data_IF_490447370049
#
_entry.id   IF_490447370049
#
_cell.length_a   1.000
_cell.length_b   1.000
_cell.length_c   1.000
_cell.angle_alpha   90.00
_cell.angle_beta   90.00
_cell.angle_gamma   90.00
#
_symmetry.space_group_name_H-M   'P 1'
#
loop_
_entity.id
_entity.type
_entity.pdbx_description
1 polymer ?
#
# COMPACT_ATOMS: atom_id res chain seq x y z
N UNK A 1 -1.04 3.62 7.25
CA UNK A 1 0.29 4.40 7.77
C UNK A 1 1.50 4.41 7.04
N UNK A 2 1.58 6.33 7.84
CA UNK A 2 2.91 6.84 6.45
C UNK A 2 4.54 5.91 6.96
N UNK A 3 5.38 5.33 6.74
CA UNK A 3 6.31 4.85 7.51
C UNK A 3 7.90 6.09 6.95
N UNK A 4 8.19 6.61 8.40
CA UNK A 4 9.65 6.96 8.12
C UNK A 4 10.64 6.27 8.29
N UNK A 5 11.40 5.89 7.92
CA UNK A 5 12.52 4.86 8.08
C UNK A 5 13.88 6.01 8.21
N UNK A 6 14.85 5.49 9.29
CA UNK A 6 16.12 6.72 9.87
C UNK A 6 17.59 5.91 8.71
N UNK A 7 18.42 7.17 8.34
CA UNK A 7 19.82 6.26 7.67
C UNK A 7 20.12 4.87 7.95
N UNK A 8 20.24 4.81 9.08
CA UNK A 8 20.75 3.34 9.75
C UNK A 8 19.90 1.73 9.42
N UNK A 9 18.76 2.05 8.94
CA UNK A 9 18.20 1.08 8.43
C UNK A 9 18.67 0.90 7.15
N UNK A 10 18.61 1.70 6.11
CA UNK A 10 19.12 1.84 5.27
C UNK A 10 20.51 1.47 4.86
N UNK A 11 21.55 2.21 5.88
CA UNK A 11 22.88 1.47 6.02
C UNK A 11 23.38 0.19 6.31
N UNK A 12 22.15 -0.64 7.17
CA UNK A 12 22.30 -1.69 7.95
C UNK A 12 21.67 -2.60 6.61
N UNK A 13 21.17 -2.17 5.70
CA UNK A 13 20.88 -3.35 4.61
C UNK A 13 20.69 -1.82 3.02
N UNK A 14 22.00 -1.99 2.57
CA UNK A 14 22.05 -1.22 1.80
C UNK A 14 21.07 -1.29 0.21
N UNK A 15 20.80 -2.62 -0.09
CA UNK A 15 20.16 -3.44 -0.98
C UNK A 15 18.80 -3.37 -0.46
N UNK A 16 18.14 -3.25 0.30
CA UNK A 16 16.48 -3.05 0.73
C UNK A 16 16.29 -4.65 0.62
N UNK A 17 17.22 -5.65 0.47
CA UNK A 17 17.09 -7.15 0.39
C UNK A 17 16.81 -8.09 1.32
N UNK A 18 17.02 -7.67 2.86
CA UNK A 18 16.65 -8.93 3.92
C UNK A 18 15.32 -8.96 3.92
N UNK A 19 15.01 -10.08 4.41
CA UNK A 19 13.64 -10.65 5.00
C UNK A 19 12.45 -9.80 5.31
N UNK A 20 13.14 -9.25 5.99
CA UNK A 20 11.99 -8.09 6.62
C UNK A 20 11.79 -6.87 5.59
N UNK A 21 12.31 -6.56 4.66
CA UNK A 21 11.94 -5.81 3.23
C UNK A 21 11.06 -6.21 2.49
N UNK A 22 11.75 -7.51 2.26
CA UNK A 22 10.88 -8.44 1.33
C UNK A 22 9.51 -8.73 1.74
N UNK A 23 9.15 -9.09 3.07
CA UNK A 23 8.06 -9.17 3.49
C UNK A 23 7.41 -7.62 3.25
N UNK A 24 7.71 -6.91 3.84
CA UNK A 24 7.06 -5.07 3.71
C UNK A 24 6.47 -5.46 2.04
N UNK A 25 7.47 -5.33 0.82
CA UNK A 25 7.48 -4.67 0.09
C UNK A 25 6.09 -5.89 -0.87
N UNK A 26 6.45 -6.81 -0.70
CA UNK A 26 5.61 -8.11 -0.75
C UNK A 26 3.72 -7.64 -0.62
N UNK A 27 4.04 -7.35 1.03
CA UNK A 27 2.53 -6.45 1.21
C UNK A 27 2.03 -5.31 1.24
N UNK A 28 2.82 -4.75 0.74
CA UNK A 28 2.74 -2.98 0.60
C UNK A 28 1.13 -3.01 0.36
N UNK A 29 1.03 -3.30 -0.55
CA UNK A 29 -0.71 -2.89 -1.25
C UNK A 29 -1.63 -3.60 -0.25
N UNK A 30 -1.56 -4.77 0.35
CA UNK A 30 -2.71 -5.25 1.49
C UNK A 30 -2.57 -4.47 2.51
N UNK A 31 -1.52 -4.02 3.09
CA UNK A 31 -1.35 -3.43 4.61
C UNK A 31 -1.90 -2.20 4.17
N UNK A 32 -1.90 -1.49 3.18
CA UNK A 32 -1.97 0.07 2.68
C UNK A 32 -0.78 1.15 3.76
N UNK A 33 0.08 0.78 3.62
CA UNK A 33 1.33 1.61 4.12
C UNK A 33 2.07 2.08 2.87
N UNK A 34 2.49 4.00 3.48
CA UNK A 34 3.33 4.50 1.91
C UNK A 34 4.57 4.79 3.11
N UNK A 35 5.54 4.77 2.25
CA UNK A 35 6.81 5.25 2.90
C UNK A 35 6.81 6.76 2.65
N UNK A 36 7.39 7.64 3.51
CA UNK A 36 7.41 9.33 3.65
C UNK A 36 9.25 9.95 3.95
N UNK A 37 9.92 9.13 3.63
CA UNK A 37 11.15 9.24 4.02
C UNK A 37 11.98 10.87 3.72
N UNK A 38 12.79 11.38 4.19
CA UNK A 38 13.38 12.78 4.05
C UNK A 38 13.95 12.48 3.28
N UNK A 39 14.13 13.31 2.63
CA UNK A 39 15.37 13.46 1.18
C UNK A 39 16.91 13.25 2.10
N UNK A 40 17.07 14.47 3.59
CA UNK A 40 18.34 13.97 3.89
C UNK A 40 18.62 12.88 4.49
N UNK A 41 17.65 11.56 4.54
CA UNK A 41 18.22 10.25 4.55
C UNK A 41 18.69 9.39 3.81
N UNK A 42 17.37 9.81 2.59
CA UNK A 42 18.73 9.25 1.06
C UNK A 42 19.71 9.86 1.17
N UNK A 43 20.23 11.25 1.17
CA UNK A 43 21.55 11.62 0.39
C UNK A 43 22.68 11.21 2.04
N UNK A 44 22.04 11.44 2.93
CA UNK A 44 23.04 10.17 4.31
C UNK A 44 23.24 8.71 3.81
N UNK A 45 22.53 8.15 3.29
CA UNK A 45 22.52 6.98 2.57
C UNK A 45 23.46 6.52 2.05
N UNK A 46 23.20 7.82 1.09
CA UNK A 46 24.05 7.62 -0.20
C UNK A 46 25.68 7.91 -0.28
N UNK A 47 25.76 9.35 0.69
CA UNK A 47 27.10 9.42 0.79
C UNK A 47 28.04 8.46 1.99
N UNK A 48 27.12 7.57 3.00
CA UNK A 48 27.73 6.07 3.66
C UNK A 48 28.00 5.59 2.76
N UNK A 49 27.45 5.06 1.31
CA UNK A 49 27.27 4.21 0.94
C UNK A 49 28.49 4.44 -0.01
N UNK A 50 28.64 5.80 -0.46
CA UNK A 50 30.04 6.37 -1.53
C UNK A 50 31.91 6.25 -0.25
N UNK A 51 31.10 6.38 1.34
CA UNK A 51 32.46 6.56 1.85
C UNK A 51 32.97 5.18 2.31
N UNK A 52 31.95 4.14 2.11
CA UNK A 52 32.35 2.49 2.62
C UNK A 52 32.76 1.85 0.88
N UNK A 53 32.02 2.33 -0.32
CA UNK A 53 33.17 1.79 -1.53
C UNK A 53 34.56 2.61 -1.75
N UNK A 54 34.52 3.49 -1.42
CA UNK A 54 35.83 4.17 -1.52
C UNK A 54 36.84 3.35 -0.56
N UNK A 55 36.33 3.69 0.90
CA UNK A 55 37.09 2.78 1.63
C UNK A 55 37.53 1.25 1.02
N UNK A 56 36.88 0.57 0.23
CA UNK A 56 36.59 -1.01 -0.17
C UNK A 56 37.46 -0.93 -1.41
N UNK A 57 37.62 0.11 -2.37
CA UNK A 57 38.37 0.34 -3.74
C UNK A 57 39.98 0.89 -3.01
N UNK A 58 39.97 1.66 -1.89
CA UNK A 58 41.56 1.85 -1.66
C UNK A 58 42.03 0.74 -0.50
N UNK A 59 41.34 -0.09 0.41
CA UNK A 59 41.72 -1.48 0.65
C UNK A 59 42.24 -2.24 -0.86
N UNK A 60 41.27 -2.68 -1.83
CA UNK A 60 41.35 -3.42 -2.74
C UNK A 60 43.09 -2.75 -3.55
N UNK A 61 43.26 -1.56 -3.82
CA UNK A 61 44.35 -1.12 -4.21
C UNK A 61 45.74 -1.63 -3.86
N UNK A 62 45.42 -1.47 -2.23
CA UNK A 62 46.47 -1.27 -1.42
C UNK A 62 47.01 -3.35 -1.38
N UNK A 63 46.10 -3.80 -1.26
CA UNK A 63 46.02 -5.31 -1.47
C UNK A 63 46.68 -6.03 -2.86
N UNK A 64 46.23 -4.90 -3.83
CA UNK A 64 46.71 -5.73 -5.53
C UNK A 64 48.42 -5.43 -5.35
N UNK A 65 48.24 -4.00 -5.12
CA UNK A 65 49.88 -3.58 -5.13
C UNK A 65 50.96 -4.35 -4.11
N UNK A 66 50.42 -5.20 -2.66
CA UNK A 66 51.65 -5.91 -2.13
C UNK A 66 51.49 -7.12 -2.83
N UNK A 67 50.25 -7.61 -3.58
CA UNK A 67 50.37 -8.97 -4.34
C UNK A 67 51.44 -8.73 -5.04
N UNK A 68 51.31 -7.85 -5.83
CA UNK A 68 51.98 -7.50 -7.01
C UNK A 68 54.03 -7.87 -6.91
N UNK A 69 53.69 -6.65 -5.47
CA UNK A 69 55.26 -6.65 -4.91
C UNK A 69 55.95 -8.64 -4.92
N UNK A 70 54.86 -9.45 -4.59
CA UNK A 70 55.16 -11.05 -4.22
C UNK A 70 55.42 -11.77 -5.38
N UNK A 71 54.65 -11.68 -6.44
CA UNK A 71 54.87 -12.53 -7.70
C UNK A 71 56.06 -12.19 -8.07
N UNK A 72 56.18 -13.05 -9.08
CA UNK A 72 57.69 -13.20 -10.03
C UNK A 72 57.64 -12.00 -10.93
N UNK A 73 58.58 -11.64 -11.65
CA UNK A 73 58.47 -10.14 -12.75
C UNK A 73 57.89 -10.88 -13.68
N UNK A 74 57.79 -12.37 -14.36
CA UNK A 74 57.21 -12.37 -15.33
C UNK A 74 56.16 -12.90 -15.40
N UNK A 75 54.81 -12.29 -14.61
CA UNK A 75 53.83 -12.32 -14.77
C UNK A 75 53.20 -11.51 -15.00
N UNK A 76 52.46 -11.60 -16.21
CA UNK A 76 51.48 -10.15 -16.68
C UNK A 76 50.66 -9.65 -15.67
N UNK A 77 51.01 -8.72 -15.15
CA UNK A 77 50.90 -7.41 -13.48
C UNK A 77 49.75 -6.98 -14.34
N UNK A 78 49.34 -6.66 -16.00
CA UNK A 78 47.76 -6.73 -16.80
C UNK A 78 46.72 -7.42 -16.71
N UNK A 79 47.00 -8.60 -15.89
CA UNK A 79 45.53 -9.13 -15.52
C UNK A 79 45.19 -9.40 -13.93
N UNK A 80 46.07 -8.47 -13.16
CA UNK A 80 45.32 -7.90 -12.06
C UNK A 80 45.02 -6.44 -12.40
N UNK A 81 44.48 -6.04 -13.35
CA UNK A 81 44.10 -4.32 -13.40
C UNK A 81 42.85 -3.96 -12.92
N UNK A 82 42.89 -3.68 -11.89
CA UNK A 82 41.75 -3.00 -11.32
C UNK A 82 41.02 -2.38 -11.79
N UNK A 83 40.03 -2.89 -11.13
CA UNK A 83 38.59 -2.62 -11.47
C UNK A 83 38.57 -0.95 -11.07
N UNK A 84 38.32 -0.56 -12.69
CA UNK A 84 38.26 0.92 -12.78
C UNK A 84 36.56 1.26 -12.47
N UNK A 85 36.68 1.52 -10.94
CA UNK A 85 35.03 1.91 -10.78
C UNK A 85 34.71 3.04 -10.96
N UNK A 86 33.98 3.64 -11.42
CA UNK A 86 33.72 4.80 -11.24
C UNK A 86 32.88 5.13 -10.24
N UNK A 87 33.58 5.75 -9.32
CA UNK A 87 32.80 6.39 -7.98
C UNK A 87 31.39 7.27 -7.67
N UNK A 88 31.77 8.31 -8.61
CA UNK A 88 30.51 9.15 -9.27
C UNK A 88 29.30 8.21 -9.35
N UNK A 89 29.63 8.15 -10.26
CA UNK A 89 28.64 7.15 -11.17
C UNK A 89 27.76 5.98 -10.34
N UNK A 90 28.69 5.53 -9.93
CA UNK A 90 27.83 4.45 -8.51
C UNK A 90 27.02 5.05 -7.98
N UNK A 91 27.77 6.22 -7.17
CA UNK A 91 26.75 6.64 -6.07
C UNK A 91 25.87 7.23 -6.54
N UNK A 92 25.65 7.55 -7.67
CA UNK A 92 24.29 8.24 -8.32
C UNK A 92 23.56 7.23 -8.57
N UNK A 93 23.80 5.70 -9.47
CA UNK A 93 23.09 4.28 -9.45
C UNK A 93 22.25 4.00 -8.26
N UNK A 94 22.96 4.42 -7.00
CA UNK A 94 22.64 3.60 -6.28
C UNK A 94 21.72 4.55 -5.33
N UNK A 95 21.99 6.02 -5.67
CA UNK A 95 20.67 6.84 -4.99
C UNK A 95 19.50 6.67 -5.87
N UNK A 96 19.59 6.38 -6.71
CA UNK A 96 18.38 6.09 -7.97
C UNK A 96 17.74 5.26 -7.49
N UNK A 97 18.50 4.11 -6.95
CA UNK A 97 18.28 2.19 -7.38
C UNK A 97 17.51 2.90 -5.59
N UNK A 98 17.71 3.85 -4.73
CA UNK A 98 17.15 3.51 -3.63
C UNK A 98 16.08 4.08 -3.73
N UNK A 99 15.98 5.21 -4.65
CA UNK A 99 14.85 6.62 -4.75
C UNK A 99 13.29 5.11 -5.29
N UNK A 100 14.30 4.45 -6.77
CA UNK A 100 13.33 3.35 -7.35
C UNK A 100 12.67 2.07 -6.32
N UNK A 101 13.26 1.59 -5.30
CA UNK A 101 13.33 0.65 -4.77
C UNK A 101 12.09 0.96 -3.40
N UNK A 102 12.11 1.77 -3.28
CA UNK A 102 11.32 2.67 -2.64
C UNK A 102 9.79 2.95 -2.85
N UNK A 103 9.91 3.86 -3.85
CA UNK A 103 9.11 3.82 -4.88
C UNK A 103 8.33 2.27 -5.57
N UNK A 104 8.76 1.01 -5.62
CA UNK A 104 8.25 0.48 -6.60
C UNK A 104 7.80 0.17 -7.71
N UNK A 105 7.89 -0.99 -8.50
CA UNK A 105 7.51 -0.89 -9.61
C UNK A 105 6.31 -0.21 -10.15
N UNK A 106 5.31 0.45 -9.79
CA UNK A 106 4.06 0.40 -9.77
C UNK A 106 3.97 2.14 -10.14
N UNK A 107 3.68 2.68 -10.84
CA UNK A 107 3.29 4.22 -11.02
C UNK A 107 2.38 5.03 -10.66
N UNK A 108 1.30 4.38 -10.08
CA UNK A 108 0.22 4.50 -9.90
C UNK A 108 -0.43 4.38 -8.07
N UNK A 109 0.40 3.83 -7.40
CA UNK A 109 0.05 4.40 -6.14
C UNK A 109 1.91 4.75 -5.45
N UNK A 110 1.58 5.67 -5.00
CA UNK A 110 2.71 7.04 -4.83
C UNK A 110 3.29 6.05 -2.89
N UNK A 111 3.93 4.64 -3.23
CA UNK A 111 4.54 4.63 -2.15
C UNK A 111 5.67 5.04 -1.23
N UNK A 112 6.00 6.08 -1.80
CA UNK A 112 7.07 6.92 -1.79
C UNK A 112 6.84 8.20 -2.15
N UNK A 113 6.74 9.01 -1.11
CA UNK A 113 6.86 10.70 -0.75
C UNK A 113 8.23 10.61 -0.41
N UNK A 114 9.22 11.66 -0.79
CA UNK A 114 10.03 12.27 -1.08
C UNK A 114 9.57 13.68 -0.16
N UNK A 115 9.76 13.35 0.73
CA UNK A 115 9.68 15.32 1.91
C UNK A 115 10.71 16.14 1.45
N UNK A 116 11.17 16.47 1.26
CA UNK A 116 11.34 17.87 1.43
C UNK A 116 12.02 18.64 2.65
N UNK A 117 13.33 17.84 2.79
CA UNK A 117 14.38 18.25 4.04
C UNK A 117 13.81 19.49 4.77
N UNK A 118 13.23 19.69 5.97
CA UNK A 118 12.17 20.65 6.30
C UNK A 118 12.42 22.23 5.99
N UNK A 119 12.31 22.62 4.60
CA UNK A 119 12.42 24.15 4.04
C UNK A 119 12.34 25.22 4.93
N UNK A 120 11.59 24.90 6.10
CA UNK A 120 10.73 25.71 7.19
C UNK A 120 11.16 25.52 8.37
N UNK A 121 12.69 25.02 8.68
CA UNK A 121 12.91 25.09 10.34
C UNK A 121 13.35 26.37 10.45
N UNK A 122 13.17 26.96 11.28
CA UNK A 122 13.80 28.11 11.76
C UNK A 122 14.85 27.97 12.43
N UNK A 123 15.85 28.84 11.39
CA UNK A 123 17.69 28.55 12.41
C UNK A 123 17.51 28.88 13.83
N UNK A 124 17.07 29.74 13.97
CA UNK A 124 16.56 30.04 16.39
C UNK A 124 16.23 29.26 17.07
N UNK A 125 15.25 28.38 16.34
CA UNK A 125 14.77 27.35 17.15
C UNK A 125 16.08 26.07 17.18
N UNK A 126 16.36 25.91 16.10
CA UNK A 126 17.59 24.84 15.82
C UNK A 126 18.57 25.05 16.70
N UNK A 127 18.84 26.49 17.01
CA UNK A 127 19.92 27.15 17.48
C UNK A 127 19.24 26.95 19.10
N UNK A 128 18.36 26.91 19.35
CA UNK A 128 17.78 26.87 20.71
C UNK A 128 17.75 25.62 21.36
N UNK A 129 17.12 24.92 20.23
CA UNK A 129 16.92 23.31 20.51
C UNK A 129 18.33 22.38 20.85
N UNK A 130 19.52 23.09 20.04
CA UNK A 130 21.19 22.73 20.31
C UNK A 130 21.35 23.22 21.69
N UNK A 131 21.08 24.43 22.13
CA UNK A 131 21.37 24.61 23.48
C UNK A 131 20.91 24.54 24.34
N UNK A 132 19.41 24.28 24.36
CA UNK A 132 18.78 23.35 25.56
C UNK A 132 18.95 21.74 25.93
N UNK A 133 19.79 21.40 24.77
CA UNK A 133 20.22 20.04 24.97
C UNK A 133 18.66 19.02 24.68
N UNK A 134 17.60 19.53 23.79
CA UNK A 134 16.69 18.87 23.66
C UNK A 134 16.52 18.09 22.46
N UNK A 135 16.27 16.89 22.64
CA UNK A 135 16.32 15.41 21.82
C UNK A 135 16.08 15.72 20.17
N UNK A 136 16.51 15.78 19.60
CA UNK A 136 17.36 15.12 19.65
C UNK A 136 18.99 15.04 19.67
N UNK A 137 19.15 16.12 20.07
CA UNK A 137 20.44 17.19 20.18
C UNK A 137 21.09 16.29 21.39
N UNK A 138 22.46 15.57 21.31
CA UNK A 138 22.94 15.33 22.22
C UNK A 138 24.04 16.03 23.17
N UNK A 139 24.32 16.17 24.67
CA UNK A 139 25.06 16.55 25.17
C UNK A 139 26.58 17.52 24.36
N UNK A 140 26.91 16.15 23.60
CA UNK A 140 28.16 16.83 22.57
C UNK A 140 27.56 17.89 21.66
N UNK A 141 26.80 18.23 21.91
CA UNK A 141 25.83 19.68 20.13
C UNK A 141 25.61 18.62 19.10
N UNK A 142 26.02 16.64 19.66
CA UNK A 142 25.78 16.43 17.77
C UNK A 142 24.17 16.00 17.90
N UNK A 143 23.85 15.49 16.62
CA UNK A 143 22.10 15.26 16.43
C UNK A 143 21.76 16.15 15.59
N UNK A 144 22.48 17.37 14.93
CA UNK A 144 21.88 18.36 13.76
C UNK A 144 20.48 17.34 12.60
N UNK A 145 21.51 16.22 12.10
CA UNK A 145 21.02 15.34 11.12
C UNK A 145 19.76 14.65 11.71
N UNK A 146 19.65 14.08 12.95
CA UNK A 146 18.38 13.39 13.54
C UNK A 146 17.57 14.57 13.84
N UNK A 147 18.02 15.57 13.96
CA UNK A 147 16.95 16.62 14.29
C UNK A 147 15.92 17.01 13.54
N UNK A 148 16.62 17.13 12.15
CA UNK A 148 16.09 17.51 10.27
C UNK A 148 15.56 16.21 10.13
N UNK A 149 15.29 15.28 10.79
CA UNK A 149 14.75 14.13 9.83
C UNK A 149 13.72 13.99 10.69
N UNK A 150 13.60 14.38 12.14
CA UNK A 150 12.65 14.24 13.35
C UNK A 150 11.71 15.60 13.09
N UNK A 151 12.31 16.98 12.07
CA UNK A 151 11.22 17.94 11.88
C UNK A 151 10.58 17.47 10.53
N UNK A 152 11.34 16.53 9.77
CA UNK A 152 10.60 15.83 8.43
C UNK A 152 9.41 15.12 8.86
N UNK A 153 9.30 14.19 9.99
CA UNK A 153 8.18 13.73 10.31
C UNK A 153 7.36 14.72 10.88
N UNK A 154 7.76 15.50 11.56
CA UNK A 154 6.32 16.76 11.96
C UNK A 154 6.08 17.49 10.86
N UNK A 155 6.63 17.67 9.65
CA UNK A 155 6.25 18.12 8.73
C UNK A 155 5.25 17.39 7.68
N UNK A 156 5.55 16.10 7.82
CA UNK A 156 4.87 14.95 7.13
C UNK A 156 3.73 14.83 7.79
N UNK A 157 3.37 15.19 9.15
CA UNK A 157 1.91 14.93 10.24
C UNK A 157 1.67 16.10 9.69
N UNK A 158 1.93 17.63 9.65
CA UNK A 158 1.18 18.63 9.44
C UNK A 158 0.71 18.90 7.32
N UNK A 159 1.11 17.91 6.71
CA UNK A 159 1.54 18.33 6.10
C UNK A 159 0.03 17.50 4.54
N UNK A 160 0.51 15.53 5.89
CA UNK A 160 -0.26 14.33 5.04
C UNK A 160 -0.99 13.85 6.25
N UNK A 161 -0.91 14.31 7.56
CA UNK A 161 -1.65 13.59 8.66
C UNK A 161 -3.26 14.75 8.42
N UNK A 162 -4.11 13.21 8.49
CA UNK A 162 -5.44 13.59 8.60
C UNK A 162 -5.92 12.98 9.52
N UNK A 163 -6.79 13.16 10.78
CA UNK A 163 -7.08 12.71 11.70
C UNK A 163 -6.93 11.66 12.22
N UNK A 164 -6.52 10.26 12.92
CA UNK A 164 -6.09 9.43 13.59
C UNK A 164 -4.67 9.40 12.43
N UNK A 165 -4.25 9.58 11.53
CA UNK A 165 -3.15 8.45 10.79
C UNK A 165 -2.01 9.03 11.75
N UNK A 166 -1.60 7.84 11.81
CA UNK A 166 -0.13 7.41 12.65
C UNK A 166 1.28 7.68 11.29
N UNK A 167 2.29 8.11 11.67
CA UNK A 167 3.72 7.50 11.56
C UNK A 167 4.24 7.07 11.94
N UNK A 168 4.47 5.69 11.50
CA UNK A 168 6.05 5.06 12.26
C UNK A 168 7.34 5.58 11.62
N UNK A 169 7.66 5.82 12.92
CA UNK A 169 8.94 6.10 12.83
C UNK A 169 10.32 4.74 12.99
N UNK A 170 10.98 4.23 12.35
CA UNK A 170 11.91 3.17 12.67
C UNK A 170 13.19 3.68 12.52
N UNK A 171 13.86 3.56 13.77
CA UNK A 171 15.30 4.07 13.69
C UNK A 171 16.25 3.25 15.02
N UNK A 172 17.28 2.79 14.62
CA UNK A 172 17.88 1.80 15.85
C UNK A 172 18.93 2.99 16.72
N UNK A 173 18.94 4.14 16.64
CA UNK A 173 18.90 5.49 17.03
C UNK A 173 18.40 5.46 18.35
N UNK A 174 18.13 4.28 19.15
CA UNK A 174 17.43 4.71 20.26
C UNK A 174 17.99 5.81 21.47
N UNK A 175 18.97 6.03 21.31
CA UNK A 175 19.68 7.29 22.57
C UNK A 175 18.98 8.70 22.11
N UNK A 176 18.46 8.95 21.04
CA UNK A 176 18.50 9.97 20.39
C UNK A 176 17.19 9.94 19.97
N UNK A 177 16.41 9.03 20.30
CA UNK A 177 14.56 9.26 19.31
C UNK A 177 13.77 8.54 20.54
N UNK A 178 14.20 7.65 21.64
CA UNK A 178 13.57 6.48 22.31
C UNK A 178 13.97 7.13 23.83
N UNK A 179 13.05 6.56 25.21
CA UNK A 179 12.76 6.73 26.13
C UNK A 179 13.73 5.46 26.76
N UNK A 180 14.48 4.50 25.94
CA UNK A 180 15.14 3.24 26.34
C UNK A 180 13.66 2.09 26.52
N UNK A 181 12.42 2.18 26.29
CA UNK A 181 11.43 1.47 26.51
C UNK A 181 10.76 1.29 25.26
N UNK A 182 11.53 1.47 24.14
CA UNK A 182 10.76 1.56 23.06
C UNK A 182 9.45 2.25 22.91
N UNK A 183 9.28 3.31 23.10
CA UNK A 183 8.87 4.41 22.73
C UNK A 183 9.83 5.95 22.83
N UNK A 184 8.76 6.74 22.14
CA UNK A 184 9.30 8.01 22.00
C UNK A 184 9.80 8.89 22.82
N UNK A 185 11.30 9.25 22.93
CA UNK A 185 11.64 10.30 23.60
C UNK A 185 10.44 11.30 24.10
N UNK A 186 10.41 11.34 25.41
CA UNK A 186 9.69 12.74 26.13
C UNK A 186 9.70 14.28 25.57
N UNK A 187 10.75 14.63 24.93
CA UNK A 187 11.39 15.84 24.07
C UNK A 187 10.22 15.50 22.86
N UNK A 188 10.23 14.39 22.75
CA UNK A 188 9.54 14.17 21.09
C UNK A 188 8.23 14.43 20.89
N UNK A 189 7.74 13.80 22.05
CA UNK A 189 6.47 13.49 22.46
C UNK A 189 5.97 14.87 23.00
N UNK A 190 6.77 15.49 23.77
CA UNK A 190 6.59 17.18 24.05
C UNK A 190 6.28 18.39 22.76
N UNK A 191 7.12 17.76 21.50
CA UNK A 191 6.74 18.40 20.48
C UNK A 191 5.31 18.35 19.19
N UNK A 192 5.14 16.93 19.88
CA UNK A 192 3.75 16.48 18.97
C UNK A 192 2.79 17.50 19.90
N UNK A 193 2.46 17.49 21.10
CA UNK A 193 1.68 18.32 21.48
C UNK A 193 1.82 19.90 21.75
N UNK A 194 2.90 20.08 21.89
CA UNK A 194 3.02 21.71 21.34
C UNK A 194 2.54 21.94 20.18
N UNK A 195 2.24 21.19 18.80
CA UNK A 195 1.70 21.18 17.54
C UNK A 195 0.12 20.74 17.45
N UNK A 196 -0.13 20.73 18.30
CA UNK A 196 -1.57 19.79 18.72
C UNK A 196 -2.04 18.35 18.08
N UNK A 197 -0.63 17.55 17.81
CA UNK A 197 -0.65 16.67 17.61
C UNK A 197 -1.20 15.60 18.81
N UNK A 198 -1.85 14.41 18.67
CA UNK A 198 -1.39 12.99 19.92
C UNK A 198 -0.37 12.74 20.26
N UNK A 199 -0.22 12.28 21.36
CA UNK A 199 1.19 11.49 21.92
C UNK A 199 1.21 10.71 20.92
N UNK A 200 0.50 9.58 20.27
CA UNK A 200 0.58 8.31 19.61
C UNK A 200 0.47 8.44 17.97
N UNK A 201 0.32 9.91 17.52
CA UNK A 201 0.56 10.13 16.19
C UNK A 201 2.27 10.08 15.48
N UNK A 202 2.87 9.17 16.32
CA UNK A 202 4.03 8.81 16.01
C UNK A 202 4.46 7.57 16.82
N UNK A 203 4.64 6.11 16.12
CA UNK A 203 4.97 5.10 16.82
C UNK A 203 6.27 4.45 16.43
N UNK A 204 7.27 4.82 17.33
CA UNK A 204 8.86 4.23 17.09
C UNK A 204 9.12 2.98 17.18
N UNK A 205 9.30 2.08 16.59
CA UNK A 205 9.89 1.31 16.30
C UNK A 205 11.78 0.91 16.41
N UNK A 206 12.25 0.04 17.02
CA UNK A 206 13.93 0.44 17.00
C UNK A 206 14.13 -0.43 16.02
N UNK A 207 13.68 -1.09 15.56
CA UNK A 207 14.38 -1.79 14.03
C UNK A 207 13.26 -2.06 13.14
N UNK A 208 13.46 -2.46 11.69
CA UNK A 208 12.64 -2.90 11.16
C UNK A 208 11.11 -4.11 11.00
N UNK A 209 12.32 -5.22 11.64
CA UNK A 209 11.61 -6.39 12.22
C UNK A 209 10.40 -6.17 13.24
N UNK A 210 10.26 -5.13 13.92
CA UNK A 210 9.13 -5.06 15.06
C UNK A 210 7.91 -4.41 14.09
N UNK A 211 8.63 -3.57 13.29
CA UNK A 211 7.37 -2.84 12.42
C UNK A 211 7.03 -4.03 11.61
N UNK A 212 7.56 -4.66 10.91
CA UNK A 212 7.23 -5.81 10.15
C UNK A 212 6.09 -6.79 10.85
N UNK A 213 6.61 -7.28 11.98
CA UNK A 213 5.99 -8.51 12.70
C UNK A 213 4.72 -7.50 13.28
N UNK A 214 4.61 -5.98 13.56
CA UNK A 214 3.15 -5.75 14.45
C UNK A 214 2.87 -5.02 13.49
N UNK A 215 2.77 -4.43 12.14
CA UNK A 215 1.92 -3.53 11.40
C UNK A 215 1.73 -4.29 9.96
N UNK A 216 2.37 -5.94 9.84
CA UNK A 216 2.30 -6.08 8.53
C UNK A 216 1.69 -7.72 8.62
N UNK A 217 2.36 -8.35 9.59
CA UNK A 217 2.31 -9.64 9.89
C UNK A 217 0.85 -10.02 10.72
N UNK A 218 0.95 -9.14 11.62
CA UNK A 218 -0.64 -9.32 12.37
C UNK A 218 -1.40 -8.91 11.61
N UNK A 219 -1.53 -7.91 10.94
CA UNK A 219 -2.34 -7.31 9.81
C UNK A 219 -2.93 -8.20 9.25
N UNK A 220 -1.93 -8.76 8.42
CA UNK A 220 -1.90 -9.90 7.23
C UNK A 220 -3.11 -11.05 7.96
N UNK A 221 -2.59 -11.61 9.17
CA UNK A 221 -3.27 -12.81 9.95
C UNK A 221 -4.60 -12.38 9.97
N UNK A 222 -5.15 -11.03 10.60
CA UNK A 222 -6.02 -10.39 11.11
C UNK A 222 -6.96 -10.41 9.67
N UNK A 223 -6.65 -10.10 8.06
CA UNK A 223 -7.24 -10.22 7.18
C UNK A 223 -7.24 -11.39 6.98
N UNK A 224 -6.53 -12.27 6.61
CA UNK A 224 -7.18 -13.97 6.70
C UNK A 224 -7.88 -14.42 7.72
N UNK A 225 -7.96 -14.24 8.50
CA UNK A 225 -8.86 -14.85 9.80
C UNK A 225 -10.28 -13.81 9.00
N UNK A 226 -10.29 -12.57 8.66
CA UNK A 226 -11.71 -12.06 8.63
C UNK A 226 -12.35 -12.27 7.24
N UNK A 227 -11.20 -12.75 6.08
CA UNK A 227 -12.03 -13.53 4.80
C UNK A 227 -12.22 -14.99 5.06
N UNK A 228 -11.38 -15.77 5.98
CA UNK A 228 -12.01 -17.30 6.63
C UNK A 228 -12.98 -16.89 7.07
N UNK A 229 -13.57 -15.95 8.01
CA UNK A 229 -14.88 -15.71 9.06
C UNK A 229 -15.68 -15.46 7.48
N UNK A 230 -15.68 -14.69 6.58
CA UNK A 230 -16.77 -14.21 6.02
C UNK A 230 -17.27 -15.30 5.39
N UNK A 231 -16.42 -16.03 4.59
CA UNK A 231 -16.69 -17.55 3.78
C UNK A 231 -16.91 -18.75 4.62
N UNK A 232 -16.67 -19.29 5.94
CA UNK A 232 -16.54 -20.27 6.55
C UNK A 232 -18.36 -20.67 6.71
N UNK A 233 -19.10 -19.48 7.03
CA UNK A 233 -20.31 -19.95 7.53
C UNK A 233 -20.44 -19.25 9.34
N UNK A 234 -21.44 -19.03 9.53
CA UNK A 234 -21.81 -18.31 11.19
C UNK A 234 -22.74 -16.87 11.22
N UNK A 235 -22.24 -16.58 12.22
CA UNK A 235 -23.15 -15.16 12.20
C UNK A 235 -22.74 -14.12 11.63
N UNK A 236 -21.42 -13.81 11.68
CA UNK A 236 -20.52 -13.08 10.31
C UNK A 236 -20.61 -13.11 9.09
N UNK A 237 -20.86 -14.26 8.75
CA UNK A 237 -21.00 -14.27 7.15
C UNK A 237 -22.64 -14.30 7.04
N UNK A 238 -23.83 -14.80 7.78
CA UNK A 238 -24.87 -14.53 7.48
C UNK A 238 -25.45 -12.66 7.39
N UNK A 239 -24.78 -12.22 8.52
CA UNK A 239 -24.43 -10.74 8.63
C UNK A 239 -24.32 -10.03 7.51
N UNK A 240 -22.79 -10.18 7.00
CA UNK A 240 -22.48 -9.95 5.53
C UNK A 240 -23.27 -10.12 4.33
N UNK A 241 -23.74 -11.21 4.15
CA UNK A 241 -24.43 -11.95 3.38
C UNK A 241 -25.76 -10.74 2.94
N UNK A 242 -26.48 -10.76 4.56
CA UNK A 242 -27.69 -10.10 4.07
C UNK A 242 -27.49 -8.27 3.85
N UNK A 243 -26.35 -7.64 4.71
CA UNK A 243 -25.74 -6.95 3.79
C UNK A 243 -25.09 -6.46 2.68
N UNK A 244 -24.71 -7.33 1.98
CA UNK A 244 -24.35 -7.61 0.82
C UNK A 244 -25.64 -7.40 -0.39
N UNK A 245 -26.56 -8.09 -0.17
CA UNK A 245 -27.85 -8.43 -0.61
C UNK A 245 -28.45 -6.72 -0.40
N UNK A 246 -28.58 -6.43 0.51
CA UNK A 246 -29.03 -4.73 0.92
C UNK A 246 -28.40 -3.94 -0.13
N UNK A 247 -27.19 -4.08 -0.24
CA UNK A 247 -26.10 -3.01 -0.84
C UNK A 247 -26.37 -3.18 -1.88
N UNK A 248 -26.16 -4.40 -2.64
CA UNK A 248 -26.60 -4.80 -4.25
C UNK A 248 -27.69 -4.31 -4.72
N UNK A 249 -28.60 -4.70 -4.13
CA UNK A 249 -29.99 -4.64 -4.13
C UNK A 249 -30.48 -2.80 -4.70
N UNK A 250 -29.71 -2.29 -3.71
CA UNK A 250 -29.88 -0.62 -3.68
C UNK A 250 -29.01 0.27 -4.92
N UNK A 251 -27.83 -0.45 -5.24
CA UNK A 251 -27.04 0.11 -5.88
C UNK A 251 -26.95 -0.50 -7.57
N UNK A 252 -27.37 -1.59 -7.75
CA UNK A 252 -27.60 -2.40 -9.08
C UNK A 252 -28.66 -2.11 -9.71
N UNK A 253 -29.91 -1.47 -9.30
CA UNK A 253 -30.59 -1.27 -9.55
C UNK A 253 -30.92 -0.42 -10.62
N UNK A 254 -31.14 -0.27 -11.88
CA UNK A 254 -31.12 -0.10 -13.21
C UNK A 254 -29.89 0.25 -13.90
N UNK A 255 -28.80 -0.70 -13.08
CA UNK A 255 -27.70 -0.58 -13.77
C UNK A 255 -27.37 -1.45 -15.51
N UNK A 256 -26.94 -1.10 -16.30
CA UNK A 256 -27.08 -1.35 -17.73
C UNK A 256 -26.06 -2.80 -17.47
N UNK A 257 -26.74 -3.91 -18.48
CA UNK A 257 -25.61 -5.10 -18.57
C UNK A 257 -24.97 -4.87 -20.07
N UNK A 258 -23.87 -4.93 -20.12
CA UNK A 258 -23.04 -5.16 -21.62
C UNK A 258 -23.65 -6.45 -22.07
N UNK A 259 -24.28 -6.16 -23.28
CA UNK A 259 -25.06 -7.32 -24.03
C UNK A 259 -23.70 -8.09 -24.38
N UNK A 260 -22.63 -8.05 -24.82
CA UNK A 260 -21.25 -8.77 -25.20
C UNK A 260 -21.16 -9.45 -24.25
N UNK A 261 -21.24 -9.53 -23.52
CA UNK A 261 -20.89 -10.22 -21.72
C UNK A 261 -22.21 -11.66 -21.31
N UNK A 262 -23.49 -11.38 -22.35
CA UNK A 262 -24.65 -11.81 -21.66
C UNK A 262 -24.75 -12.91 -22.97
N UNK A 263 -25.33 -14.53 -21.86
CA UNK A 263 -25.45 -15.47 -22.97
C UNK A 263 -26.61 -15.70 -23.31
N UNK A 264 -27.59 -14.33 -23.39
CA UNK A 264 -29.23 -13.98 -23.85
C UNK A 264 -28.78 -13.89 -24.98
N UNK A 265 -30.06 -14.40 -25.80
CA UNK A 265 -30.23 -14.05 -27.08
C UNK A 265 -30.05 -12.86 -27.68
N UNK A 266 -29.50 -12.41 -29.15
CA UNK A 266 -29.44 -11.35 -29.60
C UNK A 266 -30.67 -10.85 -29.79
N UNK A 267 -31.39 -11.27 -29.87
CA UNK A 267 -32.96 -10.62 -30.06
C UNK A 267 -32.98 -9.79 -28.44
N UNK A 268 -32.65 -10.15 -27.63
CA UNK A 268 -32.46 -8.87 -26.44
C UNK A 268 -31.56 -8.10 -26.29
N UNK A 269 -32.23 -6.60 -26.66
CA UNK A 269 -31.57 -5.21 -26.23
C UNK A 269 -31.93 -4.15 -24.80
N UNK A 270 -31.32 -3.77 -24.59
CA UNK A 270 -31.33 -2.73 -23.31
C UNK A 270 -31.57 -3.44 -22.04
N UNK A 271 -30.92 -3.92 -21.62
CA UNK A 271 -31.09 -4.81 -20.41
C UNK A 271 -30.22 -4.27 -19.46
N UNK A 272 -31.22 -4.27 -18.65
CA UNK A 272 -31.32 -3.50 -17.11
C UNK A 272 -31.43 -4.02 -16.20
N UNK A 273 -31.10 -3.80 -14.90
CA UNK A 273 -31.59 -4.51 -13.60
C UNK A 273 -32.51 -3.67 -13.06
N UNK A 274 -33.64 -4.55 -12.56
CA UNK A 274 -35.13 -3.95 -12.55
C UNK A 274 -34.97 -4.00 -10.65
N UNK A 275 -34.30 -5.29 -10.36
CA UNK A 275 -34.84 -5.60 -8.69
C UNK A 275 -33.65 -6.92 -9.14
N UNK A 276 -32.91 -6.80 -7.45
CA UNK A 276 -31.89 -7.67 -7.01
C UNK A 276 -32.72 -8.67 -6.43
N UNK A 277 -33.08 -10.04 -6.36
CA UNK A 277 -33.93 -10.98 -6.21
C UNK A 277 -33.58 -11.93 -4.76
N UNK A 278 -32.29 -12.31 -5.20
CA UNK A 278 -31.36 -13.48 -4.27
C UNK A 278 -30.34 -13.14 -4.59
N UNK A 279 -28.92 -13.02 -3.46
CA UNK A 279 -27.35 -13.56 -3.82
C UNK A 279 -27.46 -15.25 -3.48
N UNK A 280 -27.43 -15.58 -4.99
CA UNK A 280 -27.09 -16.94 -4.97
C UNK A 280 -25.97 -17.41 -4.22
N UNK A 281 -24.68 -17.06 -4.47
CA UNK A 281 -23.44 -17.55 -4.19
C UNK A 281 -22.58 -16.54 -3.97
N UNK A 282 -21.38 -16.40 -2.90
CA UNK A 282 -20.24 -15.26 -2.88
C UNK A 282 -19.08 -16.05 -2.67
N UNK A 283 -17.93 -15.20 -2.96
CA UNK A 283 -16.80 -15.62 -2.64
C UNK A 283 -15.88 -14.73 -2.06
N UNK A 284 -15.25 -14.19 -1.00
CA UNK A 284 -14.52 -13.16 -0.38
C UNK A 284 -12.79 -13.61 -0.87
N UNK A 285 -12.72 -12.58 -1.63
CA UNK A 285 -11.42 -13.50 -2.60
C UNK A 285 -10.33 -12.57 -2.10
N UNK A 286 -10.06 -11.10 -1.62
CA UNK A 286 -9.51 -10.84 -0.85
C UNK A 286 -9.59 -9.82 0.00
N UNK A 287 -8.99 -9.25 0.65
CA UNK A 287 -9.13 -8.37 1.82
C UNK A 287 -7.86 -7.37 2.29
N UNK A 288 -8.08 -6.21 2.32
CA UNK A 288 -6.80 -5.63 1.92
C UNK A 288 -7.44 -3.91 2.73
N UNK A 289 -6.81 -3.52 3.01
CA UNK A 289 -6.54 -1.99 3.66
C UNK A 289 -6.29 -0.83 2.48
N UNK A 290 -7.11 -0.24 2.21
CA UNK A 290 -7.22 1.03 1.33
C UNK A 290 -7.47 2.22 1.66
N UNK A 291 -5.94 3.08 1.94
CA UNK A 291 -5.90 4.83 2.47
C UNK A 291 -6.21 5.78 1.02
N UNK A 292 -7.63 6.31 1.42
CA UNK A 292 -7.92 7.44 1.00
C UNK A 292 -7.50 8.82 1.41
N UNK A 293 -7.15 9.88 0.89
CA UNK A 293 -6.73 11.19 1.48
C UNK A 293 -7.28 11.30 2.86
N UNK A 294 -8.50 11.11 3.31
CA UNK A 294 -9.03 11.25 4.57
C UNK A 294 -9.31 10.19 5.16
N UNK A 295 -9.78 9.04 4.82
CA UNK A 295 -10.13 8.14 5.60
C UNK A 295 -9.68 6.32 5.26
N UNK A 296 -8.99 5.52 6.22
CA UNK A 296 -8.49 4.27 5.59
C UNK A 296 -10.14 3.30 5.47
N UNK A 297 -10.08 2.56 4.72
CA UNK A 297 -11.08 1.70 4.46
C UNK A 297 -10.39 -0.05 4.85
N UNK A 298 -11.55 -0.56 4.94
CA UNK A 298 -11.17 -2.00 4.79
C UNK A 298 -11.74 -2.21 3.26
N UNK A 299 -10.71 -2.97 2.42
CA UNK A 299 -11.29 -3.21 0.75
C UNK A 299 -11.72 -4.90 1.20
N UNK A 300 -12.79 -4.87 0.45
CA UNK A 300 -13.40 -6.43 0.76
C UNK A 300 -13.90 -6.98 -0.89
N UNK A 301 -12.77 -7.81 -1.57
CA UNK A 301 -12.55 -8.14 -2.95
C UNK A 301 -13.90 -9.02 -3.20
N UNK A 302 -14.38 -9.35 -3.75
CA UNK A 302 -16.02 -10.53 -3.89
C UNK A 302 -16.08 -10.71 -5.03
N UNK A 303 -16.44 -12.29 -5.39
CA UNK A 303 -16.64 -12.98 -5.90
C UNK A 303 -18.31 -13.16 -5.89
N UNK A 304 -19.02 -13.06 -6.75
CA UNK A 304 -20.71 -13.19 -6.18
C UNK A 304 -21.72 -13.55 -7.36
N UNK A 305 -22.83 -14.92 -7.13
CA UNK A 305 -23.92 -14.60 -7.90
C UNK A 305 -24.97 -13.91 -7.48
N UNK A 306 -25.78 -13.20 -8.31
CA UNK A 306 -27.22 -13.11 -8.34
C UNK A 306 -28.14 -13.08 -8.87
N UNK A 307 -29.48 -13.78 -8.46
CA UNK A 307 -30.27 -13.78 -9.53
C UNK A 307 -31.25 -12.75 -9.47
N UNK A 308 -31.55 -11.92 -10.38
CA UNK A 308 -31.60 -10.45 -11.10
C UNK A 308 -33.43 -10.69 -11.88
N UNK A 309 -33.85 -10.09 -11.56
CA UNK A 309 -34.93 -9.53 -12.71
C UNK A 309 -34.42 -8.37 -13.54
N UNK A 310 -34.55 -8.79 -15.00
CA UNK A 310 -33.74 -7.95 -16.00
C UNK A 310 -35.04 -7.23 -16.95
N UNK A 311 -35.32 -5.95 -17.03
CA UNK A 311 -35.86 -5.34 -18.37
C UNK A 311 -34.62 -5.95 -19.28
N UNK A 312 -35.84 -6.36 -20.86
CA UNK A 312 -34.72 -5.98 -21.98
C UNK A 312 -36.19 -5.97 -22.80
N UNK A 313 -35.15 -5.07 -24.22
CA UNK A 313 -36.22 -4.80 -25.44
C UNK A 313 -36.29 -5.65 -26.43
N UNK A 314 -37.46 -6.44 -26.69
CA UNK A 314 -36.72 -7.47 -28.00
C UNK A 314 -37.08 -6.68 -29.19
N UNK A 315 -36.04 -7.36 -30.06
CA UNK A 315 -35.88 -6.55 -31.07
C UNK A 315 -36.83 -7.65 -32.43
N UNK A 316 -37.51 -7.17 -32.34
CA UNK A 316 -38.80 -8.26 -33.70
C UNK A 316 -38.62 -8.41 -35.05
N UNK A 317 -36.80 -7.41 -35.39
CA UNK A 317 -36.85 -7.84 -36.55
C UNK A 317 -35.80 -9.42 -36.46
N UNK A 318 -35.29 -9.97 -35.47
CA UNK A 318 -34.97 -11.06 -35.08
C UNK A 318 -35.72 -12.24 -34.56
N UNK A 319 -36.56 -11.96 -34.37
CA UNK A 319 -37.72 -13.30 -33.97
C UNK A 319 -38.31 -13.89 -34.69
N UNK A 320 -37.74 -13.53 -36.42
CA UNK A 320 -38.14 -14.76 -37.07
C UNK A 320 -37.39 -16.03 -37.07
N UNK A 321 -35.68 -15.96 -36.90
CA UNK A 321 -34.80 -16.89 -37.13
C UNK A 321 -34.39 -17.92 -35.92
N UNK A 322 -34.37 -17.34 -34.74
CA UNK A 322 -33.83 -18.30 -33.77
C UNK A 322 -34.57 -18.37 -32.43
N UNK A 323 -35.79 -19.34 -32.77
CA UNK A 323 -36.97 -19.50 -31.88
C UNK A 323 -36.99 -21.11 -30.90
N UNK A 324 -35.07 -21.30 -30.49
CA UNK A 324 -35.01 -22.70 -30.66
C UNK A 324 -34.67 -22.50 -28.63
N UNK A 325 -35.71 -21.28 -27.90
CA UNK A 325 -35.76 -21.12 -26.61
C UNK A 325 -36.16 -22.12 -26.05
N UNK A 326 -35.65 -23.04 -24.98
CA UNK A 326 -35.58 -24.15 -24.05
C UNK A 326 -36.73 -23.49 -22.61
N UNK A 327 -38.29 -22.95 -22.66
CA UNK A 327 -38.27 -21.89 -21.32
C UNK A 327 -38.36 -22.71 -20.31
N UNK A 328 -36.97 -23.10 -19.82
CA UNK A 328 -36.62 -23.97 -18.61
C UNK A 328 -36.23 -22.71 -17.80
N UNK A 329 -35.81 -21.84 -18.03
CA UNK A 329 -34.91 -20.54 -17.83
C UNK A 329 -35.30 -19.12 -17.34
N UNK A 330 -36.99 -19.49 -17.99
CA UNK A 330 -37.61 -18.37 -18.06
C UNK A 330 -38.86 -18.66 -17.34
N UNK A 331 -38.79 -18.21 -15.75
CA UNK A 331 -40.06 -18.21 -14.86
C UNK A 331 -40.74 -16.96 -15.17
N UNK A 332 -41.37 -16.38 -15.48
CA UNK A 332 -42.68 -15.00 -15.53
C UNK A 332 -41.62 -14.03 -16.47
N UNK A 333 -42.41 -14.54 -17.61
CA UNK A 333 -42.42 -13.77 -18.89
C UNK A 333 -43.70 -12.72 -18.98
N UNK A 334 -43.69 -11.13 -18.34
CA UNK A 334 -44.42 -10.00 -18.56
C UNK A 334 -44.34 -8.96 -19.91
N UNK A 335 -45.13 -10.08 -20.47
CA UNK A 335 -45.11 -9.12 -22.07
C UNK A 335 -46.52 -7.58 -22.08
N UNK A 336 -45.75 -6.70 -21.53
CA UNK A 336 -46.57 -5.61 -21.68
C UNK A 336 -45.43 -4.49 -22.20
N UNK A 337 -46.15 -3.94 -23.13
CA UNK A 337 -45.08 -3.07 -24.35
C UNK A 337 -43.88 -3.34 -24.87
N UNK A 338 -43.46 -4.83 -25.61
CA UNK A 338 -42.30 -5.09 -25.88
C UNK A 338 -41.08 -5.27 -25.31
N UNK A 339 -41.51 -5.39 -23.70
CA UNK A 339 -40.57 -5.52 -22.69
C UNK A 339 -40.76 -6.92 -22.35
N UNK A 340 -39.62 -7.55 -22.01
CA UNK A 340 -39.67 -9.00 -21.86
C UNK A 340 -39.02 -9.08 -19.96
N UNK A 341 -39.54 -9.09 -18.90
CA UNK A 341 -39.06 -9.26 -17.84
C UNK A 341 -38.47 -10.91 -17.83
N UNK A 342 -37.30 -10.80 -17.31
CA UNK A 342 -36.42 -12.60 -17.22
C UNK A 342 -35.87 -12.37 -16.05
N UNK A 343 -35.86 -13.53 -14.98
CA UNK A 343 -35.15 -13.84 -14.27
C UNK A 343 -33.50 -14.29 -14.51
N UNK A 344 -32.60 -14.16 -14.26
CA UNK A 344 -31.24 -14.44 -14.81
C UNK A 344 -30.10 -13.90 -13.80
N UNK A 345 -29.23 -15.50 -13.63
CA UNK A 345 -28.13 -15.07 -13.07
C UNK A 345 -26.69 -14.24 -13.51
N UNK A 346 -27.25 -13.74 -12.58
CA UNK A 346 -26.22 -12.59 -12.94
C UNK A 346 -24.42 -12.80 -12.12
N UNK A 347 -23.20 -12.96 -12.90
CA UNK A 347 -22.75 -12.99 -12.23
C UNK A 347 -21.39 -12.19 -12.17
N UNK A 348 -20.90 -11.60 -11.31
CA UNK A 348 -19.89 -10.39 -10.78
C UNK A 348 -18.65 -11.20 -10.67
N UNK A 349 -17.79 -10.52 -11.17
CA UNK A 349 -16.26 -10.81 -11.13
C UNK A 349 -15.13 -10.03 -10.00
N UNK A 350 -15.55 -8.81 -9.66
CA UNK A 350 -14.61 -8.06 -8.87
C UNK A 350 -15.63 -7.29 -8.34
N UNK A 351 -16.04 -6.82 -7.36
CA UNK A 351 -16.61 -5.67 -6.62
C UNK A 351 -15.82 -5.37 -5.52
N UNK A 352 -15.57 -4.14 -5.42
CA UNK A 352 -14.60 -3.66 -4.26
C UNK A 352 -16.29 -3.31 -3.40
N UNK A 353 -16.13 -3.87 -1.90
CA UNK A 353 -16.88 -4.06 -0.89
C UNK A 353 -16.23 -2.60 0.14
N UNK A 354 -17.01 -1.76 0.81
CA UNK A 354 -16.23 -0.52 1.22
C UNK A 354 -16.85 -0.80 2.51
N UNK A 355 -16.20 -1.27 3.61
CA UNK A 355 -16.58 -1.43 5.43
C UNK A 355 -15.72 0.13 6.02
N UNK A 356 -17.11 0.59 6.68
CA UNK A 356 -16.39 1.07 7.58
C UNK A 356 -17.71 0.99 8.49
N UNK A 357 -16.95 0.72 9.97
CA UNK A 357 -17.46 0.00 11.42
C UNK A 357 -18.59 1.21 11.62
N UNK A 358 -18.21 2.43 11.38
CA UNK A 358 -19.60 3.15 11.70
C UNK A 358 -20.33 3.52 10.68
N UNK A 359 -20.21 3.49 9.19
CA UNK A 359 -21.25 3.63 8.32
C UNK A 359 -21.63 2.41 7.82
N UNK A 360 -20.94 1.20 8.07
CA UNK A 360 -21.74 0.29 7.15
C UNK A 360 -20.83 -0.20 5.83
N UNK A 361 -21.30 -1.22 5.13
CA UNK A 361 -20.66 -1.86 3.72
C UNK A 361 -21.48 -0.80 2.75
N UNK A 362 -20.80 -0.29 2.37
CA UNK A 362 -21.51 0.35 0.91
C UNK A 362 -20.63 -0.03 -0.39
N UNK A 363 -20.96 -0.40 -1.09
CA UNK A 363 -20.68 -0.46 -2.92
C UNK A 363 -20.39 -0.18 -3.59
N UNK A 364 -19.06 0.00 -4.61
CA UNK A 364 -18.30 1.30 -5.13
C UNK A 364 -18.88 0.33 -6.63
N UNK A 365 -19.51 0.65 -7.60
CA UNK A 365 -20.17 0.01 -8.51
C UNK A 365 -19.17 0.41 -9.71
N UNK A 366 -18.19 1.30 -9.53
CA UNK A 366 -17.17 2.06 -10.50
C UNK A 366 -15.54 0.66 -10.30
N UNK A 367 -16.27 -0.16 -9.61
CA UNK A 367 -14.89 -1.54 -9.46
C UNK A 367 -15.89 -2.52 -9.68
N UNK A 368 -16.92 -2.63 -10.31
CA UNK A 368 -17.53 -3.62 -11.21
C UNK A 368 -17.05 -3.91 -12.48
N UNK A 369 -16.06 -5.27 -12.37
CA UNK A 369 -14.88 -5.16 -13.54
C UNK A 369 -15.71 -6.12 -14.65
N UNK A 370 -16.74 -7.40 -14.55
CA UNK A 370 -17.47 -7.44 -15.55
C UNK A 370 -18.91 -7.96 -14.90
N UNK A 371 -20.04 -7.89 -15.44
CA UNK A 371 -20.99 -8.73 -15.04
C UNK A 371 -21.73 -9.35 -16.20
N UNK A 372 -22.20 -10.89 -16.22
CA UNK A 372 -22.35 -11.36 -17.40
C UNK A 372 -23.89 -12.64 -16.84
N UNK A 373 -24.61 -12.38 -17.52
CA UNK A 373 -25.60 -13.24 -17.78
C UNK A 373 -25.58 -14.48 -17.68
N UNK A 374 -25.83 -15.61 -16.49
CA UNK A 374 -25.34 -16.93 -17.30
C UNK A 374 -26.61 -17.67 -17.89
#
# INVERSE_FOLDING_TARGET
MKIVIDTNIIVSDPWLTSNNFRILFENFKASGHSFFTPTIVIDEATNKYREKLEFALQALRRNSNELCKLLPLHHEHDQLSIIDLDLEKSTKEYHEYLIQKLNGDHPVSARFILCPTAIHVDHHELVKRALSRRKPFSEKGSGYRDTLIWYGILQTLETYGEGDDQVAFISQNTSDFSNGNGKLHPDLVQDLIDRSFGKDSVVYYENLKQFVQHQVINLFESFEGLKSQLNVGGDQEQWFRNKLLEATSQELKYYKIDKTNSLLPKTFENLEIIKVIELSDYEVTDVRRKNQVRKSYITIDIEFHLVCSISAVLNNKLVSEDLDFSPKSLENIDLDNFRVRVDVLVRSTALSVYYDENEGISLDIGSVVSMKCL
#
